data_IF_357609911598
#
_entry.id   IF_357609911598
#
_cell.length_a   1.000
_cell.length_b   1.000
_cell.length_c   1.000
_cell.angle_alpha   90.00
_cell.angle_beta   90.00
_cell.angle_gamma   90.00
#
_symmetry.space_group_name_H-M   'P 1'
#
loop_
_entity.id
_entity.type
_entity.pdbx_description
1 polymer ?
#
# COMPACT_ATOMS: atom_id res chain seq x y z
N UNK A 1 29.36 -8.80 20.80
CA UNK A 1 29.55 -6.94 20.48
C UNK A 1 28.25 -6.35 20.26
N UNK A 2 27.78 -5.59 21.07
CA UNK A 2 26.39 -5.16 20.74
C UNK A 2 26.49 -4.18 20.43
N UNK A 3 25.75 -3.98 19.46
CA UNK A 3 25.32 -1.83 19.00
C UNK A 3 23.64 -1.78 19.47
N UNK A 4 23.51 -0.95 20.51
CA UNK A 4 22.73 -0.62 21.41
C UNK A 4 21.90 0.35 20.07
N UNK A 5 20.50 0.37 19.55
CA UNK A 5 19.98 1.36 18.57
C UNK A 5 19.15 2.01 19.50
N UNK A 6 19.45 3.40 19.35
CA UNK A 6 18.80 4.23 19.74
C UNK A 6 17.38 4.48 19.02
N UNK A 7 16.37 4.40 19.47
CA UNK A 7 14.77 4.52 18.96
C UNK A 7 15.10 6.42 18.73
N UNK A 8 15.35 6.95 17.49
CA UNK A 8 14.98 8.39 17.27
C UNK A 8 13.34 8.36 17.24
N UNK A 9 12.36 9.16 17.74
CA UNK A 9 10.99 9.61 17.26
C UNK A 9 11.20 10.43 16.12
N UNK A 10 10.25 10.73 15.29
CA UNK A 10 10.07 12.05 14.44
C UNK A 10 9.18 13.12 15.02
N UNK A 11 8.94 14.12 14.47
CA UNK A 11 7.98 15.42 15.74
C UNK A 11 6.59 14.14 15.34
N UNK A 12 6.02 13.11 15.04
CA UNK A 12 4.63 12.83 15.02
C UNK A 12 4.66 11.93 15.92
N UNK A 13 5.64 10.99 16.65
CA UNK A 13 5.33 9.83 17.74
C UNK A 13 5.74 8.46 16.91
N UNK A 14 6.10 8.61 15.67
CA UNK A 14 6.56 7.37 14.80
C UNK A 14 7.46 6.37 14.86
N UNK A 15 7.84 5.12 15.29
CA UNK A 15 9.03 4.45 15.40
C UNK A 15 9.60 4.08 13.61
N UNK A 16 11.11 4.82 13.73
CA UNK A 16 11.83 4.83 12.33
C UNK A 16 12.33 3.79 12.21
N UNK A 17 12.61 2.84 10.79
CA UNK A 17 13.72 1.83 10.92
C UNK A 17 14.40 2.35 10.02
N UNK A 18 16.35 1.98 10.26
CA UNK A 18 17.32 2.78 9.53
C UNK A 18 17.57 2.70 7.90
N UNK A 19 16.92 3.44 7.39
CA UNK A 19 16.93 3.37 5.98
C UNK A 19 15.40 3.67 5.46
N UNK A 20 14.92 5.00 5.68
CA UNK A 20 13.96 5.81 5.83
C UNK A 20 13.65 6.22 4.35
N UNK A 21 12.58 5.42 3.79
CA UNK A 21 12.06 5.76 2.55
C UNK A 21 10.80 6.56 2.29
N UNK A 22 11.35 7.92 1.90
CA UNK A 22 10.34 9.04 2.57
C UNK A 22 9.13 8.63 1.08
N UNK A 23 8.20 9.30 1.14
CA UNK A 23 6.74 8.94 0.38
C UNK A 23 6.93 10.06 -0.49
N UNK A 24 7.44 9.68 -1.63
CA UNK A 24 7.33 11.57 -2.30
C UNK A 24 6.46 12.37 -3.13
N UNK A 25 6.44 13.63 -2.83
CA UNK A 25 5.51 14.50 -2.35
C UNK A 25 4.18 14.50 -4.00
N UNK A 26 4.85 13.96 -4.75
CA UNK A 26 3.66 13.60 -6.13
C UNK A 26 3.07 12.12 -5.58
N UNK A 27 2.76 11.82 -4.70
CA UNK A 27 2.29 10.24 -4.58
C UNK A 27 1.12 10.76 -3.42
N UNK A 28 0.12 10.75 -3.54
CA UNK A 28 -1.29 11.00 -2.92
C UNK A 28 -1.45 10.38 -1.93
N UNK A 29 -1.18 10.21 -0.85
CA UNK A 29 -1.90 8.78 0.19
C UNK A 29 -2.36 8.69 0.67
N UNK A 30 -3.99 7.96 0.31
CA UNK A 30 -5.16 7.74 0.65
C UNK A 30 -5.57 6.34 0.96
N UNK A 31 -5.05 6.05 2.19
CA UNK A 31 -4.87 4.62 2.84
C UNK A 31 -6.07 4.43 3.23
N UNK A 32 -6.36 2.92 3.13
CA UNK A 32 -7.37 1.89 2.82
C UNK A 32 -7.92 1.95 4.65
N UNK A 33 -8.93 1.81 5.07
CA UNK A 33 -9.53 1.31 6.50
C UNK A 33 -8.87 -0.06 6.53
N UNK A 34 -9.03 -0.76 8.08
CA UNK A 34 -8.15 -2.03 8.43
C UNK A 34 -9.67 -2.84 8.19
N UNK A 35 -9.90 -3.56 7.48
CA UNK A 35 -10.30 -4.92 7.49
C UNK A 35 -10.06 -5.91 6.55
N UNK A 36 -10.83 -6.92 6.86
CA UNK A 36 -9.98 -8.61 6.32
C UNK A 36 -9.94 -8.64 4.94
N UNK A 37 -10.88 -7.48 3.56
CA UNK A 37 -11.13 -7.86 2.28
C UNK A 37 -9.83 -7.11 1.44
N UNK A 38 -9.00 -6.00 1.96
CA UNK A 38 -8.07 -5.50 1.23
C UNK A 38 -7.36 -4.85 2.10
N UNK A 39 -7.38 -4.66 3.53
CA UNK A 39 -6.25 -4.06 4.23
C UNK A 39 -6.45 -4.96 5.66
N UNK A 40 -5.30 -6.12 5.73
CA UNK A 40 -5.81 -7.12 7.07
C UNK A 40 -4.98 -6.42 8.24
N UNK A 41 -3.93 -4.81 7.76
CA UNK A 41 -3.22 -4.72 9.17
C UNK A 41 -1.78 -5.62 9.17
N UNK A 42 -1.51 -6.63 8.69
CA UNK A 42 -0.51 -7.74 8.89
C UNK A 42 1.14 -6.60 8.50
N UNK A 43 1.61 -7.11 9.43
CA UNK A 43 2.83 -6.14 9.23
C UNK A 43 3.87 -7.34 8.24
N UNK A 44 4.86 -6.49 6.80
CA UNK A 44 5.61 -7.11 6.47
C UNK A 44 7.20 -7.24 7.07
N UNK A 45 7.58 -8.14 7.15
CA UNK A 45 9.20 -8.61 7.37
C UNK A 45 9.94 -7.68 6.65
N UNK A 46 10.12 -7.68 6.14
CA UNK A 46 11.04 -7.08 4.84
C UNK A 46 10.14 -7.23 3.09
N UNK A 47 11.09 -6.23 2.60
CA UNK A 47 10.20 -6.20 0.87
C UNK A 47 11.00 -7.16 0.13
N UNK A 48 10.54 -7.57 -0.77
CA UNK A 48 11.52 -8.67 -1.04
C UNK A 48 11.35 -8.32 -3.09
N UNK A 49 10.99 -7.66 -3.32
CA UNK A 49 10.07 -7.50 -4.29
C UNK A 49 9.36 -6.55 -5.02
N UNK A 50 9.27 -5.99 -6.20
CA UNK A 50 8.32 -4.95 -6.34
C UNK A 50 7.41 -6.25 -7.91
N UNK A 51 6.28 -6.42 -8.16
CA UNK A 51 5.41 -6.57 -8.67
C UNK A 51 4.65 -5.88 -10.12
N UNK A 52 4.18 -5.91 -10.99
CA UNK A 52 3.25 -4.81 -11.46
C UNK A 52 1.85 -5.39 -12.41
N UNK A 53 0.75 -5.21 -12.21
CA UNK A 53 0.01 -5.86 -12.58
C UNK A 53 -1.28 -5.08 -13.62
N UNK A 54 -1.80 -5.43 -14.63
CA UNK A 54 -2.93 -4.18 -15.05
C UNK A 54 -4.16 -4.71 -14.87
N UNK A 55 -4.74 -4.01 -14.13
CA UNK A 55 -6.16 -3.29 -13.31
C UNK A 55 -7.66 -4.89 -14.72
N UNK A 56 -7.07 -4.51 -15.96
CA UNK A 56 -7.67 -5.05 -16.59
C UNK A 56 -9.39 -4.00 -17.10
N UNK A 57 -9.34 -3.18 -16.33
CA UNK A 57 -10.55 -2.02 -16.50
C UNK A 57 -10.30 -0.77 -17.12
N UNK A 58 -10.47 -0.94 -18.29
CA UNK A 58 -10.33 0.59 -19.30
C UNK A 58 -11.15 1.39 -18.85
N UNK A 59 -10.99 2.90 -18.99
CA UNK A 59 -11.37 3.98 -18.91
C UNK A 59 -11.67 4.58 -17.06
N UNK A 60 -10.97 3.55 -16.26
CA UNK A 60 -10.99 4.05 -15.24
C UNK A 60 -9.90 4.85 -14.36
N UNK A 61 -10.03 5.87 -13.37
CA UNK A 61 -8.94 6.62 -12.90
C UNK A 61 -8.48 5.62 -11.76
N UNK A 62 -7.32 6.04 -11.51
CA UNK A 62 -6.60 5.87 -10.00
C UNK A 62 -7.54 5.47 -8.90
N UNK A 63 -8.22 6.54 -8.33
CA UNK A 63 -9.64 6.82 -7.03
C UNK A 63 -10.36 5.81 -7.67
N UNK A 64 -10.82 5.39 -8.46
CA UNK A 64 -12.11 4.53 -9.10
C UNK A 64 -11.33 2.97 -8.30
N UNK A 65 -10.31 2.70 -8.67
CA UNK A 65 -9.62 1.52 -8.22
C UNK A 65 -9.79 1.55 -6.75
N UNK A 66 -9.03 2.80 -6.03
CA UNK A 66 -8.63 2.78 -5.03
C UNK A 66 -9.95 2.58 -4.24
N UNK A 67 -11.42 2.99 -5.02
CA UNK A 67 -12.41 3.29 -4.28
C UNK A 67 -12.99 1.88 -4.08
N UNK A 68 -12.63 1.46 -5.34
CA UNK A 68 -13.14 -0.44 -5.49
C UNK A 68 -12.30 -1.37 -4.38
N UNK A 69 -11.01 -0.99 -3.82
CA UNK A 69 -10.54 -1.41 -2.59
C UNK A 69 -11.38 -1.64 -1.23
N UNK A 70 -11.73 -0.28 -1.21
CA UNK A 70 -12.49 0.18 -0.21
C UNK A 70 -14.27 -0.80 0.07
N UNK A 71 -14.55 -0.78 -1.22
CA UNK A 71 -15.77 -1.41 -1.08
C UNK A 71 -15.88 -3.08 -0.77
N UNK A 72 -14.32 -3.71 -0.98
CA UNK A 72 -14.40 -4.96 -0.79
C UNK A 72 -14.70 -5.14 0.71
N UNK A 73 -14.73 -4.23 1.86
CA UNK A 73 -15.09 -4.31 2.96
C UNK A 73 -16.99 -4.76 2.92
N UNK A 74 -17.12 -3.96 2.35
CA UNK A 74 -18.82 -3.95 2.03
C UNK A 74 -19.01 -5.49 1.41
N UNK A 75 -19.07 -5.38 0.16
CA UNK A 75 -19.06 -6.06 -1.21
C UNK A 75 -18.70 -7.84 -0.40
N UNK A 76 -17.37 -7.74 -0.38
CA UNK A 76 -17.11 -9.30 0.62
C UNK A 76 -17.01 -10.41 -1.00
N UNK A 77 -16.66 -9.35 -2.39
CA UNK A 77 -16.70 -10.26 -3.33
C UNK A 77 -15.80 -11.25 -3.66
N UNK A 78 -14.11 -10.32 -3.61
CA UNK A 78 -13.27 -10.82 -3.14
C UNK A 78 -11.90 -10.31 -2.41
N UNK A 79 -10.59 -10.89 -2.14
CA UNK A 79 -9.31 -10.34 -1.51
C UNK A 79 -8.48 -9.88 -2.66
N UNK A 80 -8.25 -8.27 -2.63
CA UNK A 80 -7.73 -7.50 -3.21
C UNK A 80 -7.35 -6.29 -2.94
N UNK A 81 -6.01 -5.93 -3.11
CA UNK A 81 -5.05 -4.63 -2.56
C UNK A 81 -4.32 -4.21 -3.96
N UNK A 82 -3.75 -3.10 -3.70
CA UNK A 82 -2.01 -3.04 -3.86
C UNK A 82 -1.46 -1.99 -3.09
N UNK A 83 -0.05 -2.08 -2.81
CA UNK A 83 0.42 -0.25 -2.21
C UNK A 83 0.33 0.69 -2.97
N UNK A 84 0.26 0.81 -4.62
CA UNK A 84 -0.31 1.93 -5.19
C UNK A 84 -1.17 1.61 -6.32
N UNK A 85 -1.82 2.09 -6.38
CA UNK A 85 -2.29 2.91 -7.78
C UNK A 85 -2.01 3.70 -8.88
N UNK A 86 -1.88 3.32 -9.82
CA UNK A 86 -1.12 4.26 -11.12
C UNK A 86 -2.73 4.73 -12.08
N UNK A 87 -2.64 5.84 -12.21
CA UNK A 87 -4.17 6.08 -13.32
C UNK A 87 -3.25 6.47 -14.43
N UNK A 88 -3.92 6.34 -15.41
CA UNK A 88 -3.19 6.88 -17.09
C UNK A 88 -2.87 8.09 -17.31
N UNK A 89 -3.39 9.15 -16.73
CA UNK A 89 -2.51 10.32 -16.27
C UNK A 89 -1.56 11.09 -15.22
N UNK A 90 -1.31 9.64 -15.12
CA UNK A 90 -0.11 9.27 -14.40
C UNK A 90 -0.53 9.82 -12.73
N UNK A 91 -1.61 9.53 -12.10
CA UNK A 91 -2.11 9.76 -10.92
C UNK A 91 -1.09 8.75 -9.96
N UNK A 92 -0.83 8.91 -8.86
CA UNK A 92 -0.43 7.67 -8.05
C UNK A 92 -0.90 8.15 -6.90
N UNK A 93 -1.66 6.60 -6.39
CA UNK A 93 -1.87 7.09 -5.16
C UNK A 93 -1.67 5.70 -4.05
N UNK A 94 -1.00 5.83 -3.21
CA UNK A 94 -0.62 4.58 -2.17
C UNK A 94 -2.08 4.21 -1.47
N UNK A 95 -2.59 3.07 -1.46
CA UNK A 95 -3.41 2.50 -0.56
C UNK A 95 -3.27 1.80 0.62
N UNK A 96 -1.97 1.46 0.57
CA UNK A 96 -1.34 0.42 1.36
C UNK A 96 -0.40 0.69 1.84
N UNK A 97 0.14 0.70 3.15
CA UNK A 97 1.56 0.90 3.70
C UNK A 97 2.96 0.37 2.72
N UNK A 98 3.84 0.48 3.09
CA UNK A 98 4.76 -0.02 2.49
C UNK A 98 5.69 -0.93 3.25
N UNK A 99 5.29 -0.99 4.68
CA UNK A 99 5.21 -2.23 5.68
C UNK A 99 4.46 -2.95 6.30
N UNK A 100 3.10 -2.92 5.27
CA UNK A 100 2.40 -4.00 5.36
C UNK A 100 1.92 -4.47 4.31
N UNK A 101 1.71 -6.05 4.79
CA UNK A 101 1.46 -7.33 3.50
C UNK A 101 -0.11 -6.69 3.20
N UNK A 102 0.27 -7.13 1.57
CA UNK A 102 -1.38 -7.41 0.53
C UNK A 102 -1.80 -8.86 0.80
N UNK A 103 -3.03 -9.04 0.87
CA UNK A 103 -4.03 -10.30 0.94
C UNK A 103 -3.28 -11.28 -0.14
N UNK A 104 -2.88 -12.60 -0.49
CA UNK A 104 -2.25 -13.84 -0.79
C UNK A 104 -0.61 -13.32 -1.03
N UNK A 105 -0.21 -14.22 -0.71
CA UNK A 105 1.38 -13.97 -0.46
C UNK A 105 2.65 -13.67 -1.59
N UNK A 106 2.16 -13.20 -3.27
CA UNK A 106 2.66 -12.84 -4.18
C UNK A 106 2.01 -11.43 -4.18
N UNK A 107 3.01 -10.41 -4.05
CA UNK A 107 2.58 -8.79 -3.93
C UNK A 107 1.73 -8.65 -5.53
N UNK A 108 0.80 -8.22 -4.76
CA UNK A 108 -0.46 -7.96 -6.03
C UNK A 108 -0.37 -6.08 -6.59
N UNK A 109 0.35 -5.66 -7.10
CA UNK A 109 0.84 -4.28 -7.31
C UNK A 109 -0.10 -4.09 -8.47
N UNK A 110 -1.39 -3.90 -8.47
CA UNK A 110 -2.13 -2.94 -10.01
C UNK A 110 -1.70 -1.96 -10.11
N UNK A 111 -0.80 -1.60 -11.46
CA UNK A 111 -1.30 -0.35 -11.59
C UNK A 111 -1.12 -0.08 -13.26
N UNK A 112 -2.69 0.49 -13.19
CA UNK A 112 -2.70 0.80 -15.14
C UNK A 112 -4.37 0.62 -14.80
#
# INVERSE_FOLDING_TARGET
>A
MGRRWFLSCDSTGAPTIPGEVTIPDWVVQDILPINEYSRPGIELSEVNGVVVHYTGNPGTIAEQNRSYYKNLAETKETYASSHFVIGMDGKIIQCVPLWEGLLNSLTYANAF
#
